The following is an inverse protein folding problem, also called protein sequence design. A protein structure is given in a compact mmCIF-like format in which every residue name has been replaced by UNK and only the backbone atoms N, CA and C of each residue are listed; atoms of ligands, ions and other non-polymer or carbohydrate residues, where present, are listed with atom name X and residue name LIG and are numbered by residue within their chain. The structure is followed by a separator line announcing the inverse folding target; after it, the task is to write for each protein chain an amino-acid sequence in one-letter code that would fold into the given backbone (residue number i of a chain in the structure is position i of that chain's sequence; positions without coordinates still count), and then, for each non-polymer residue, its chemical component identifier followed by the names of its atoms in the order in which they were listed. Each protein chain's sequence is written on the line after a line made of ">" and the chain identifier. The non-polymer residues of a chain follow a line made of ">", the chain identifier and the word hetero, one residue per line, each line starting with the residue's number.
data_IF_715701076665
#
_entry.id   IF_715701076665
#
_cell.length_a   1.000
_cell.length_b   1.000
_cell.length_c   1.000
_cell.angle_alpha   90.00
_cell.angle_beta   90.00
_cell.angle_gamma   90.00
#
_symmetry.space_group_name_H-M   'P 1'
#
loop_
_entity.id
_entity.type
_entity.pdbx_description
1 polymer ?
#
# COMPACT_ATOMS: atom_id res chain seq x y z
N UNK A 1 14.36 -7.58 8.73
CA UNK A 1 13.70 -6.69 8.47
C UNK A 1 14.64 -5.58 8.65
N UNK A 2 15.56 -5.13 10.21
CA UNK A 2 16.63 -4.42 9.91
C UNK A 2 17.85 -5.01 9.47
N UNK A 3 18.31 -6.04 9.27
CA UNK A 3 19.17 -6.76 8.64
C UNK A 3 18.94 -6.81 6.89
N UNK A 4 17.78 -6.63 6.61
CA UNK A 4 17.36 -6.20 4.92
C UNK A 4 17.28 -4.88 4.66
N UNK A 5 17.16 -4.17 5.06
CA UNK A 5 17.55 -2.63 5.45
C UNK A 5 18.76 -2.23 4.97
N UNK A 6 19.92 -2.81 6.05
CA UNK A 6 21.11 -2.96 6.01
C UNK A 6 21.71 -3.59 4.72
N UNK A 7 21.30 -4.92 4.64
CA UNK A 7 21.87 -5.17 3.21
C UNK A 7 21.48 -4.82 1.91
N UNK A 8 20.72 -3.39 2.00
CA UNK A 8 19.92 -2.66 0.89
C UNK A 8 18.80 -3.46 0.08
N UNK A 9 18.41 -4.36 0.42
CA UNK A 9 17.43 -5.47 -0.10
C UNK A 9 16.01 -4.62 -0.09
N UNK A 10 15.83 -3.99 1.05
CA UNK A 10 14.98 -3.22 1.18
C UNK A 10 15.62 -1.34 0.82
N UNK A 11 15.25 -1.14 -0.25
CA UNK A 11 15.45 0.19 -0.53
C UNK A 11 14.44 1.55 -0.51
N UNK A 12 13.69 1.47 0.69
CA UNK A 12 12.90 2.45 1.00
C UNK A 12 13.79 3.59 1.77
N UNK A 13 13.03 4.94 1.73
CA UNK A 13 13.35 6.45 2.34
C UNK A 13 13.28 5.52 3.89
N UNK A 14 12.36 5.14 4.20
CA UNK A 14 11.77 4.67 5.61
C UNK A 14 11.36 3.03 5.48
N UNK A 15 12.13 2.29 6.36
CA UNK A 15 10.99 1.08 6.51
C UNK A 15 10.81 1.35 8.36
N UNK A 16 9.64 1.17 8.86
CA UNK A 16 9.48 1.89 10.48
C UNK A 16 8.65 0.29 10.59
N UNK A 17 8.59 0.58 12.00
CA UNK A 17 7.21 -0.43 12.97
C UNK A 17 6.75 0.46 13.91
N UNK A 18 5.18 -0.25 13.48
CA UNK A 18 3.96 0.70 13.87
C UNK A 18 3.89 -0.25 15.31
N UNK A 19 4.58 -0.20 16.58
CA UNK A 19 4.63 -0.55 17.62
C UNK A 19 3.16 -1.14 18.09
N UNK A 20 2.65 -0.12 18.28
CA UNK A 20 0.90 0.16 18.78
C UNK A 20 0.08 -0.41 18.01
N UNK A 21 0.32 -0.28 16.28
CA UNK A 21 -0.90 -0.69 15.58
C UNK A 21 -1.78 0.46 15.00
N UNK A 22 -1.56 1.60 16.25
CA UNK A 22 -2.57 2.45 15.70
C UNK A 22 -2.40 3.43 14.10
N UNK A 23 -1.24 3.48 13.83
CA UNK A 23 -1.06 4.15 12.54
C UNK A 23 -1.61 3.17 11.18
N UNK A 24 -1.72 1.63 11.56
CA UNK A 24 -2.19 0.72 10.11
C UNK A 24 -3.60 0.76 10.91
N UNK A 25 -4.10 0.78 11.90
CA UNK A 25 -6.04 1.07 12.21
C UNK A 25 -6.19 2.73 11.89
N UNK A 26 -5.45 3.39 11.93
CA UNK A 26 -5.49 4.99 11.67
C UNK A 26 -5.95 5.11 9.82
N UNK A 27 -5.52 4.11 9.02
CA UNK A 27 -5.58 4.17 7.47
C UNK A 27 -6.62 3.53 7.48
N UNK A 28 -6.78 2.44 8.59
CA UNK A 28 -8.17 1.43 7.64
C UNK A 28 -7.48 0.43 7.03
N UNK A 29 -6.29 -0.13 7.51
CA UNK A 29 -5.36 -0.93 6.52
C UNK A 29 -5.45 -2.33 7.23
N UNK A 30 -5.72 -3.74 6.31
CA UNK A 30 -6.46 -4.69 6.32
C UNK A 30 -5.37 -5.60 5.91
N UNK A 31 -4.83 -5.51 4.99
CA UNK A 31 -3.58 -6.68 4.39
C UNK A 31 -2.20 -5.90 4.30
N UNK A 32 -1.27 -7.19 3.45
CA UNK A 32 -0.17 -6.61 3.80
C UNK A 32 0.60 -7.19 2.12
N UNK A 33 0.86 -6.76 0.95
CA UNK A 33 0.74 -5.26 1.22
C UNK A 33 -0.86 -4.82 0.94
N UNK A 34 -0.57 -2.75 1.47
CA UNK A 34 -2.01 -2.25 1.51
C UNK A 34 -1.26 -1.02 1.13
N UNK A 35 -0.97 -0.54 0.22
CA UNK A 35 -0.39 0.65 -0.36
C UNK A 35 -1.38 1.66 -0.42
N UNK A 36 -1.25 3.28 0.01
CA UNK A 36 -1.63 4.33 -0.34
C UNK A 36 -0.78 5.35 -0.68
N UNK A 37 -1.49 5.63 -1.90
CA UNK A 37 -0.74 7.23 -2.96
C UNK A 37 -1.48 7.94 -2.50
N UNK A 38 -0.30 9.24 -2.04
CA UNK A 38 -0.88 10.60 -1.72
C UNK A 38 -0.31 11.37 -2.90
N UNK A 39 -1.13 11.99 -3.37
CA UNK A 39 -0.38 13.30 -4.13
C UNK A 39 -0.18 14.85 -3.74
N UNK A 40 0.73 15.54 -3.46
CA UNK A 40 0.75 16.97 -3.19
C UNK A 40 -0.39 17.82 -4.22
N UNK A 41 -1.47 18.36 -3.47
CA UNK A 41 -2.49 19.17 -3.90
C UNK A 41 -2.35 20.73 -2.90
N UNK A 42 -1.16 21.90 -3.55
CA UNK A 42 -1.72 22.98 -2.62
C UNK A 42 -0.91 22.77 -2.07
N UNK A 43 -0.82 22.88 -0.62
CA UNK A 43 -0.44 22.41 1.05
C UNK A 43 -0.76 21.07 1.57
N UNK A 44 -1.64 20.78 0.77
CA UNK A 44 -2.35 19.44 1.40
C UNK A 44 -1.66 18.13 0.70
N UNK A 45 -1.61 16.88 1.18
CA UNK A 45 -1.74 15.62 0.66
C UNK A 45 -2.90 14.90 0.25
N UNK A 46 -3.07 14.52 -0.76
CA UNK A 46 -4.95 13.70 -0.95
C UNK A 46 -4.30 12.22 -1.32
N UNK A 47 -5.27 11.49 -1.07
CA UNK A 47 -5.52 10.03 -0.98
C UNK A 47 -5.58 9.95 -2.76
N UNK A 48 -4.96 9.18 -3.95
CA UNK A 48 -5.10 9.17 -4.91
C UNK A 48 -5.59 7.98 -5.25
N UNK A 49 -4.76 6.97 -4.34
CA UNK A 49 -4.88 5.26 -5.11
C UNK A 49 -4.75 4.88 -3.67
N UNK A 50 -5.33 3.96 -3.47
CA UNK A 50 -5.93 2.82 -2.63
C UNK A 50 -5.69 1.54 -3.21
N UNK A 51 -5.26 0.45 -3.14
CA UNK A 51 -5.69 -0.69 -3.93
C UNK A 51 -4.26 -1.43 -3.84
N UNK A 52 -4.63 -2.91 -4.77
CA UNK A 52 -3.03 -3.53 -4.89
C UNK A 52 -2.60 -2.56 -5.29
N UNK A 53 -0.91 -3.33 -5.64
CA UNK A 53 0.45 -2.42 -6.33
C UNK A 53 0.29 -3.19 -7.80
N UNK A 54 0.07 -4.77 -8.20
CA UNK A 54 0.05 -5.23 -9.30
C UNK A 54 -0.96 -6.11 -9.02
N UNK A 55 -0.79 -6.93 -10.73
CA UNK A 55 -1.82 -8.29 -10.53
C UNK A 55 -1.03 -9.73 -10.22
N UNK A 56 0.45 -9.50 -9.67
CA UNK A 56 1.00 -10.53 -9.13
C UNK A 56 0.50 -10.83 -7.87
N UNK A 57 -0.12 -12.84 -7.69
CA UNK A 57 -0.54 -13.19 -7.02
C UNK A 57 0.37 -13.80 -5.27
N UNK A 58 1.97 -13.91 -6.01
CA UNK A 58 2.74 -14.18 -4.91
C UNK A 58 4.30 -13.75 -5.64
N UNK A 59 5.01 -13.89 -4.06
CA UNK A 59 6.12 -13.06 -4.08
C UNK A 59 7.36 -13.44 -5.56
N UNK A 60 6.86 -14.29 -5.62
CA UNK A 60 7.99 -15.06 -6.64
C UNK A 60 7.56 -14.51 -8.56
N UNK A 61 5.95 -14.02 -8.55
CA UNK A 61 5.15 -13.94 -9.56
C UNK A 61 5.56 -12.44 -10.65
N UNK A 62 5.86 -12.85 -11.46
CA UNK A 62 6.08 -11.19 -11.93
C UNK A 62 4.30 -11.08 -12.51
N UNK A 63 4.13 -9.83 -12.32
CA UNK A 63 2.72 -9.25 -13.22
C UNK A 63 2.72 -8.99 -14.53
N UNK A 64 1.47 -9.26 -14.91
CA UNK A 64 1.05 -9.60 -16.39
C UNK A 64 1.53 -8.84 -17.29
N UNK A 65 1.58 -7.79 -16.85
CA UNK A 65 2.23 -6.51 -17.62
C UNK A 65 1.37 -4.97 -17.81
N UNK A 66 1.09 -4.96 -19.19
CA UNK A 66 0.33 -3.84 -19.36
C UNK A 66 -1.19 -4.28 -20.12
N UNK A 67 -2.18 -4.53 -19.30
CA UNK A 67 -2.62 -3.85 -18.39
C UNK A 67 -1.76 -4.96 -16.81
N UNK A 68 -1.82 -4.25 -15.78
CA UNK A 68 -1.25 -5.08 -14.55
C UNK A 68 -0.42 -4.41 -13.66
N UNK A 69 0.48 -3.14 -13.89
CA UNK A 69 0.93 -2.37 -13.09
C UNK A 69 0.28 -1.36 -12.11
N UNK A 70 -1.04 -1.43 -11.73
CA UNK A 70 -2.35 -0.39 -11.24
C UNK A 70 -1.68 0.84 -10.58
N UNK A 71 -0.69 0.18 -9.33
CA UNK A 71 0.29 1.29 -8.71
C UNK A 71 1.15 2.39 -9.78
N UNK A 72 1.52 1.28 -10.45
CA UNK A 72 2.93 2.65 -11.46
C UNK A 72 2.04 3.11 -12.23
N UNK A 73 0.79 3.22 -13.24
CA UNK A 73 0.21 3.67 -13.76
C UNK A 73 -0.51 4.69 -13.29
N UNK A 74 -0.50 4.42 -11.85
CA UNK A 74 -1.26 5.54 -11.35
C UNK A 74 -0.15 6.77 -10.90
N UNK A 75 1.03 6.30 -10.51
CA UNK A 75 2.25 7.31 -10.16
C UNK A 75 2.13 7.75 -11.37
N UNK A 76 2.30 7.11 -12.41
CA UNK A 76 3.14 8.08 -13.93
C UNK A 76 2.10 9.25 -13.90
N UNK A 77 0.89 8.68 -13.96
CA UNK A 77 -0.59 9.64 -14.09
C UNK A 77 -0.39 11.04 -13.38
N UNK A 78 0.02 10.77 -11.91
CA UNK A 78 0.13 12.14 -11.20
C UNK A 78 1.36 12.40 -11.44
N UNK A 79 2.48 12.12 -11.59
CA UNK A 79 3.80 12.97 -12.41
C UNK A 79 3.42 13.64 -13.59
N UNK A 80 2.81 13.21 -14.05
CA UNK A 80 2.17 13.96 -15.62
C UNK A 80 1.13 14.79 -15.52
N UNK A 81 1.31 15.13 -14.28
CA UNK A 81 0.02 16.29 -14.05
C UNK A 81 -1.48 15.63 -14.21
N UNK A 82 -1.95 14.66 -14.92
CA UNK A 82 -2.82 13.59 -15.33
C UNK A 82 -3.86 14.13 -13.92
N UNK A 83 -5.05 13.38 -14.41
CA UNK A 83 -6.29 12.72 -13.51
C UNK A 83 -5.79 11.18 -13.46
N UNK A 84 -6.43 10.72 -11.75
CA UNK A 84 -5.94 9.23 -11.97
C UNK A 84 -7.64 8.84 -12.09
N UNK A 85 -7.52 8.29 -13.45
CA UNK A 85 -8.48 7.20 -13.56
C UNK A 85 -7.88 5.80 -13.63
N UNK A 86 -8.21 5.68 -12.35
CA UNK A 86 -7.88 4.10 -11.98
C UNK A 86 -9.15 3.30 -11.44
N UNK A 87 -9.12 2.14 -11.87
CA UNK A 87 -10.37 0.76 -11.65
C UNK A 87 -9.68 0.73 -10.28
N UNK A 88 -11.03 0.56 -9.07
CA UNK A 88 -10.51 0.39 -7.70
C UNK A 88 -10.44 -1.09 -7.84
N UNK A 89 -8.97 -1.19 -7.52
CA UNK A 89 -8.55 -3.35 -7.42
C UNK A 89 -8.04 -3.35 -5.66
N UNK A 90 -9.16 -3.64 -5.29
CA UNK A 90 -8.46 -4.21 -3.64
C UNK A 90 -6.89 -4.47 -3.73
N UNK A 91 -6.49 -4.41 -2.82
CA UNK A 91 -5.50 -4.61 -2.02
C UNK A 91 -5.41 -5.82 -1.71
N UNK A 92 -4.27 -6.97 -1.94
CA UNK A 92 -4.10 -8.77 -1.58
C UNK A 92 -2.86 -8.90 -1.19
N UNK A 93 -3.30 -9.76 0.01
CA UNK A 93 -1.98 -10.56 0.42
C UNK A 93 -2.37 -11.22 1.84
N UNK A 94 -1.94 -11.35 2.30
CA UNK A 94 -1.99 -11.51 4.10
C UNK A 94 -2.82 -10.40 5.09
N UNK A 95 -3.22 -11.10 5.70
CA UNK A 95 -4.09 -10.04 6.47
C UNK A 95 -2.80 -9.80 7.69
N UNK A 96 -3.05 -8.15 8.34
CA UNK A 96 -2.59 -7.62 9.24
C UNK A 96 -2.85 -8.52 10.59
N UNK A 97 -1.56 -8.87 11.28
CA UNK A 97 -1.08 -9.63 12.10
C UNK A 97 -1.54 -8.39 13.45
N UNK A 98 -2.79 -8.19 13.93
CA UNK A 98 -3.54 -7.74 14.98
C UNK A 98 -2.88 -8.50 16.69
N UNK A 99 -2.52 -7.66 17.23
CA UNK A 99 -2.13 -8.18 18.40
C UNK A 99 -3.42 -8.40 19.19
N UNK A 100 -3.82 -9.06 20.03
CA UNK A 100 -5.01 -9.79 20.70
C UNK A 100 -5.56 -8.29 21.94
N UNK A 101 -6.89 -7.93 21.19
CA UNK A 101 -7.53 -7.04 21.75
C UNK A 101 -7.08 -5.59 21.34
N UNK A 102 -6.39 -5.52 20.18
CA UNK A 102 -6.32 -3.99 19.21
C UNK A 102 -6.56 -4.62 17.68
N UNK A 103 -7.07 -5.40 17.45
CA UNK A 103 -8.57 -5.27 16.21
C UNK A 103 -8.99 -3.86 15.90
N UNK A 104 -9.19 -3.40 15.29
CA UNK A 104 -9.70 -2.25 14.78
C UNK A 104 -11.07 -2.34 14.60
N UNK A 105 -12.28 -1.54 15.05
CA UNK A 105 -13.33 -1.11 14.89
C UNK A 105 -14.09 -2.11 13.70
N UNK A 106 -13.73 -2.09 12.66
CA UNK A 106 -13.95 -2.58 11.21
C UNK A 106 -13.26 -3.70 11.01
N UNK A 107 -13.27 -4.67 11.75
CA UNK A 107 -12.21 -5.50 11.80
C UNK A 107 -13.31 -6.75 11.78
N UNK A 108 -14.07 -6.70 12.49
CA UNK A 108 -15.54 -7.36 12.39
C UNK A 108 -16.34 -7.75 11.56
N UNK A 109 -16.38 -6.25 10.27
CA UNK A 109 -17.27 -6.56 9.05
C UNK A 109 -15.92 -6.62 7.59
N UNK A 110 -15.16 -7.49 7.77
CA UNK A 110 -14.39 -7.53 7.00
C UNK A 110 -14.45 -8.96 6.24
#
# INVERSE_FOLDING_TARGET
>A
MREEVESGRIAYDAYLRDESQDVAAAYGAVCTPDPYLFARRGDAFELVYHGRLDDALTPDADPSGDPGFEMRDVIDSVLAGGDVDADFRPSRGCTIKWREGNEPDYWDDL
#
